data_IF_145780582507
#
_entry.id   IF_145780582507
#
_cell.length_a   1.000
_cell.length_b   1.000
_cell.length_c   1.000
_cell.angle_alpha   90.00
_cell.angle_beta   90.00
_cell.angle_gamma   90.00
#
_symmetry.space_group_name_H-M   'P 1'
#
loop_
_entity.id
_entity.type
_entity.pdbx_description
1 polymer ?
#
# COMPACT_ATOMS: atom_id res chain seq x y z
N UNK A 1 20.68 -7.84 -2.72
CA UNK A 1 20.06 -8.42 -4.17
C UNK A 1 19.01 -9.39 -3.06
N UNK A 2 18.05 -8.80 -3.65
CA UNK A 2 16.46 -8.96 -3.46
C UNK A 2 16.29 -10.47 -4.00
N UNK A 3 16.43 -11.09 -3.15
CA UNK A 3 15.55 -12.67 -3.95
C UNK A 3 14.69 -12.95 -4.72
N UNK A 4 14.29 -13.25 -5.89
CA UNK A 4 13.47 -13.03 -6.81
C UNK A 4 12.57 -14.27 -6.10
N UNK A 5 11.53 -13.78 -5.40
CA UNK A 5 10.49 -14.61 -5.33
C UNK A 5 10.26 -15.14 -6.51
N UNK A 6 10.10 -17.14 -6.73
CA UNK A 6 9.37 -17.89 -7.24
C UNK A 6 8.20 -17.33 -7.83
N UNK A 7 7.70 -17.00 -9.11
CA UNK A 7 6.22 -16.65 -8.69
C UNK A 7 5.18 -18.08 -9.13
N UNK A 8 4.92 -18.53 -7.86
CA UNK A 8 4.02 -19.63 -8.10
C UNK A 8 2.79 -19.69 -8.83
N UNK A 9 2.91 -20.01 -10.10
CA UNK A 9 1.67 -19.92 -11.19
C UNK A 9 0.88 -20.80 -10.54
N UNK A 10 -0.44 -19.81 -10.86
CA UNK A 10 -1.65 -21.38 -9.78
C UNK A 10 -2.13 -22.07 -11.27
N UNK A 11 -1.99 -22.90 -11.25
CA UNK A 11 -2.56 -24.29 -11.79
C UNK A 11 -4.06 -23.67 -12.64
N UNK A 12 -3.54 -24.42 -13.76
CA UNK A 12 -5.03 -23.45 -14.69
C UNK A 12 -6.36 -24.30 -14.29
N UNK A 13 -7.42 -23.72 -13.79
CA UNK A 13 -8.35 -24.39 -13.74
C UNK A 13 -9.86 -23.46 -14.57
N UNK A 14 -11.10 -24.55 -15.07
CA UNK A 14 -11.51 -24.71 -16.02
C UNK A 14 -12.85 -23.35 -15.94
N UNK A 15 -12.95 -22.39 -14.51
CA UNK A 15 -13.29 -21.09 -14.46
C UNK A 15 -12.85 -20.48 -13.86
N UNK A 16 -13.07 -19.28 -14.58
CA UNK A 16 -12.82 -18.05 -14.12
C UNK A 16 -12.84 -17.86 -12.30
N UNK A 17 -11.76 -18.83 -11.58
CA UNK A 17 -11.66 -18.40 -9.57
C UNK A 17 -12.27 -16.92 -9.52
N UNK A 18 -13.25 -17.07 -8.07
CA UNK A 18 -13.46 -15.99 -7.80
C UNK A 18 -11.94 -14.86 -7.44
N UNK A 19 -12.11 -14.18 -7.65
CA UNK A 19 -10.73 -13.20 -7.48
C UNK A 19 -11.06 -12.31 -6.43
N UNK A 20 -10.00 -11.78 -5.67
CA UNK A 20 -10.16 -10.63 -4.57
C UNK A 20 -9.37 -9.64 -5.10
N UNK A 21 -10.45 -8.57 -5.04
CA UNK A 21 -10.31 -7.24 -6.13
C UNK A 21 -9.87 -6.20 -4.84
N UNK A 22 -8.24 -5.82 -5.24
CA UNK A 22 -8.18 -4.86 -4.85
C UNK A 22 -8.04 -3.85 -4.78
N UNK A 23 -8.89 -2.91 -4.39
CA UNK A 23 -9.90 -1.44 -4.69
C UNK A 23 -8.52 -0.26 -3.94
N UNK A 24 -8.20 0.91 -4.78
CA UNK A 24 -7.67 1.68 -4.19
C UNK A 24 -9.14 2.80 -4.24
N UNK A 25 -8.40 3.77 -3.14
CA UNK A 25 -9.35 4.78 -2.57
C UNK A 25 -9.18 5.83 -1.77
N UNK A 26 -9.72 6.89 -2.01
CA UNK A 26 -9.20 7.96 -1.57
C UNK A 26 -10.52 8.73 -0.18
N UNK A 27 -10.09 10.06 0.68
CA UNK A 27 -10.51 10.26 1.74
C UNK A 27 -11.91 10.85 1.19
N UNK A 28 -11.89 11.08 0.25
CA UNK A 28 -13.63 11.76 -0.33
C UNK A 28 -14.36 10.21 -0.22
N UNK A 29 -14.33 8.87 -0.70
CA UNK A 29 -14.46 8.07 -0.07
C UNK A 29 -14.83 7.30 -1.34
N UNK A 30 -16.55 6.63 -1.51
CA UNK A 30 -17.46 6.40 -3.09
C UNK A 30 -17.48 7.37 -3.95
N UNK A 31 -17.06 8.56 -4.10
CA UNK A 31 -16.43 9.62 -4.60
C UNK A 31 -15.45 9.53 -5.82
N UNK A 32 -14.50 9.35 -5.40
CA UNK A 32 -13.09 8.62 -6.29
C UNK A 32 -13.43 7.87 -6.71
N UNK A 33 -14.50 6.65 -6.90
CA UNK A 33 -14.17 5.29 -7.84
C UNK A 33 -15.30 5.27 -8.98
N UNK A 34 -14.82 4.62 -9.69
CA UNK A 34 -14.99 4.28 -10.68
C UNK A 34 -16.53 3.32 -10.90
N UNK A 35 -17.11 3.13 -11.73
CA UNK A 35 -18.23 2.16 -11.92
C UNK A 35 -17.69 0.81 -11.91
N UNK A 36 -17.36 0.46 -11.84
CA UNK A 36 -16.47 -1.10 -12.16
C UNK A 36 -16.02 -1.18 -10.48
N UNK A 37 -15.37 -0.48 -10.01
CA UNK A 37 -14.91 -0.42 -8.46
C UNK A 37 -16.03 -0.79 -7.58
N UNK A 38 -17.15 0.58 -7.89
CA UNK A 38 -18.64 0.60 -6.78
C UNK A 38 -19.25 -0.54 -7.33
N UNK A 39 -19.51 -1.20 -8.56
CA UNK A 39 -20.04 -2.63 -8.49
C UNK A 39 -19.56 -4.14 -7.67
N UNK A 40 -17.82 -3.49 -7.91
CA UNK A 40 -17.66 -4.98 -7.55
C UNK A 40 -17.55 -4.54 -5.93
N UNK A 41 -17.93 -3.24 -5.14
CA UNK A 41 -18.11 -3.42 -4.00
C UNK A 41 -19.51 -3.12 -3.12
N UNK A 42 -20.13 -2.83 -4.29
CA UNK A 42 -22.07 -3.44 -4.23
C UNK A 42 -22.19 -5.00 -3.84
N UNK A 43 -21.56 -5.45 -4.46
CA UNK A 43 -21.74 -7.23 -4.84
C UNK A 43 -20.63 -7.86 -3.61
N UNK A 44 -19.93 -7.23 -2.74
CA UNK A 44 -19.04 -7.78 -2.23
C UNK A 44 -19.61 -8.92 -0.56
N UNK A 45 -18.85 -10.09 -0.28
CA UNK A 45 -19.62 -10.95 0.56
C UNK A 45 -18.57 -10.76 1.85
N UNK A 46 -17.55 -10.47 1.34
CA UNK A 46 -16.14 -9.73 2.56
C UNK A 46 -15.79 -8.66 2.23
N UNK A 47 -15.40 -7.77 2.76
CA UNK A 47 -14.73 -6.48 2.61
C UNK A 47 -13.63 -5.78 3.89
N UNK A 48 -12.27 -5.77 3.40
CA UNK A 48 -10.99 -5.65 4.30
C UNK A 48 -10.60 -4.89 4.03
N UNK A 49 -10.35 -4.16 5.02
CA UNK A 49 -9.40 -2.55 5.08
C UNK A 49 -9.20 -1.75 6.38
N UNK A 50 -8.71 -0.79 6.43
CA UNK A 50 -8.38 -0.29 8.01
C UNK A 50 -9.60 0.46 8.44
N UNK A 51 -9.45 0.16 9.70
CA UNK A 51 -10.76 0.94 10.17
C UNK A 51 -11.35 1.77 10.06
N UNK A 52 -10.63 2.92 10.06
CA UNK A 52 -10.75 4.40 9.00
C UNK A 52 -11.87 3.98 7.58
N UNK A 53 -11.23 3.19 6.79
CA UNK A 53 -11.74 3.34 5.71
C UNK A 53 -12.76 2.18 5.47
N UNK A 54 -13.28 1.38 6.26
CA UNK A 54 -14.28 0.69 6.58
C UNK A 54 -15.36 1.66 7.33
N UNK A 55 -15.26 2.40 7.81
CA UNK A 55 -15.90 3.55 8.48
C UNK A 55 -16.45 4.61 7.18
N UNK A 56 -15.30 4.99 6.99
CA UNK A 56 -15.77 5.77 5.15
C UNK A 56 -16.47 5.10 4.40
N UNK A 57 -16.67 3.81 4.37
CA UNK A 57 -17.62 3.38 3.39
C UNK A 57 -18.06 2.78 3.77
N UNK A 58 -19.06 2.78 5.26
CA UNK A 58 -19.67 2.35 5.83
C UNK A 58 -21.30 1.97 5.34
N UNK A 59 -21.73 3.38 4.85
CA UNK A 59 -23.10 3.17 4.22
C UNK A 59 -23.16 3.13 2.61
N UNK A 60 -21.81 2.53 2.05
CA UNK A 60 -22.32 2.20 0.31
C UNK A 60 -21.28 0.46 0.27
N UNK A 61 -21.21 -0.30 2.04
CA UNK A 61 -20.75 -1.44 2.13
C UNK A 61 -22.56 -2.47 2.02
N UNK A 62 -22.30 -3.72 1.14
CA UNK A 62 -23.70 -4.43 1.60
C UNK A 62 -24.06 -4.89 2.97
N UNK A 63 -25.37 -4.84 3.47
CA UNK A 63 -25.47 -4.98 4.94
C UNK A 63 -25.34 -6.47 5.17
N UNK A 64 -24.96 -7.34 4.33
CA UNK A 64 -24.88 -8.77 4.98
C UNK A 64 -23.41 -9.16 4.91
N UNK A 65 -22.15 -8.01 3.81
CA UNK A 65 -21.20 -8.28 3.83
C UNK A 65 -20.16 -8.60 5.15
N UNK A 66 -20.16 -9.41 5.52
CA UNK A 66 -18.54 -9.53 6.30
C UNK A 66 -17.53 -8.28 6.07
N UNK A 67 -17.05 -7.48 7.19
CA UNK A 67 -16.37 -6.75 7.47
C UNK A 67 -14.92 -7.40 8.00
N UNK A 68 -13.76 -6.83 7.86
CA UNK A 68 -12.66 -7.17 8.89
C UNK A 68 -11.51 -6.21 8.66
N UNK A 69 -11.45 -5.53 9.80
CA UNK A 69 -10.26 -4.67 10.03
C UNK A 69 -8.84 -5.37 10.01
N UNK A 70 -8.03 -4.67 8.93
CA UNK A 70 -6.39 -5.02 8.98
C UNK A 70 -5.51 -4.66 9.76
N UNK A 71 -6.02 -3.54 10.27
CA UNK A 71 -5.34 -3.05 11.63
C UNK A 71 -4.53 -3.80 11.73
N UNK A 72 -3.27 -3.74 12.14
CA UNK A 72 -2.52 -4.28 13.13
C UNK A 72 -2.46 -5.98 13.00
N UNK A 73 -3.10 -6.62 11.76
CA UNK A 73 -3.73 -7.72 11.80
C UNK A 73 -3.12 -8.55 9.97
N UNK A 74 -2.21 -7.60 9.23
CA UNK A 74 -1.79 -7.28 8.20
C UNK A 74 -1.54 -8.85 7.83
N UNK A 75 -0.72 -9.92 8.56
CA UNK A 75 -0.04 -10.76 8.37
C UNK A 75 -1.53 -11.98 8.56
N UNK A 76 -2.16 -11.70 8.87
CA UNK A 76 -3.86 -12.68 8.75
C UNK A 76 -4.53 -12.19 7.27
N UNK A 77 -4.64 -11.51 6.55
CA UNK A 77 -5.47 -11.07 5.34
C UNK A 77 -5.10 -12.13 4.77
N UNK A 78 -3.97 -12.46 4.52
CA UNK A 78 -4.20 -13.81 2.52
C UNK A 78 -4.78 -14.93 3.70
N UNK A 79 -4.92 -15.08 4.55
CA UNK A 79 -5.68 -16.22 5.10
C UNK A 79 -7.08 -16.07 5.08
N UNK A 80 -7.45 -14.86 5.25
CA UNK A 80 -8.72 -14.29 5.39
C UNK A 80 -9.55 -14.56 3.22
N UNK A 81 -8.42 -14.13 3.19
CA UNK A 81 -8.76 -14.25 1.68
C UNK A 81 -9.05 -15.44 0.59
N UNK A 82 -8.02 -16.46 1.42
CA UNK A 82 -7.99 -17.43 0.96
C UNK A 82 -9.16 -18.37 1.31
N UNK A 83 -9.74 -18.46 2.82
CA UNK A 83 -11.11 -19.28 2.59
C UNK A 83 -11.96 -18.71 2.59
N UNK A 84 -12.53 -17.14 1.44
CA UNK A 84 -13.34 -16.65 1.86
C UNK A 84 -13.32 -16.57 0.17
N UNK A 85 -12.27 -16.97 -0.57
CA UNK A 85 -12.08 -17.27 -2.12
C UNK A 85 -12.45 -19.37 -2.29
N UNK A 86 -12.23 -19.59 -1.27
CA UNK A 86 -12.40 -21.51 -1.09
C UNK A 86 -13.92 -21.53 -1.16
N UNK A 87 -14.68 -20.28 -0.63
CA UNK A 87 -15.87 -20.77 -0.10
C UNK A 87 -16.73 -19.77 -1.18
N UNK A 88 -16.08 -19.55 -2.02
CA UNK A 88 -16.58 -18.78 -3.33
C UNK A 88 -16.96 -17.61 -3.03
N UNK A 89 -16.85 -17.03 -2.55
CA UNK A 89 -17.11 -15.39 -1.43
C UNK A 89 -16.56 -14.31 -2.46
N UNK A 90 -17.15 -13.61 -2.75
CA UNK A 90 -16.78 -12.08 -3.49
C UNK A 90 -16.01 -11.20 -2.40
N UNK A 91 -14.58 -11.29 -2.52
CA UNK A 91 -13.73 -10.65 -1.59
C UNK A 91 -13.39 -8.97 -2.35
N UNK A 92 -13.21 -7.97 -1.57
CA UNK A 92 -13.15 -6.93 -1.88
C UNK A 92 -11.98 -6.42 -0.72
N UNK A 93 -10.90 -5.88 -1.21
CA UNK A 93 -10.20 -5.03 -0.31
C UNK A 93 -9.84 -3.57 -0.33
N UNK A 94 -9.98 -2.88 0.30
CA UNK A 94 -9.59 -1.56 0.27
C UNK A 94 -8.68 -1.08 1.06
N UNK A 95 -8.02 -0.28 -0.24
CA UNK A 95 -6.17 0.09 0.12
C UNK A 95 -6.29 1.91 0.01
N UNK A 96 -5.49 2.59 0.59
CA UNK A 96 -5.70 3.85 0.32
C UNK A 96 -4.62 4.00 -0.82
N UNK A 97 -5.07 5.00 -1.51
CA UNK A 97 -4.38 5.40 -2.94
C UNK A 97 -4.36 4.47 -3.82
N UNK A 98 -3.15 4.24 -4.55
CA UNK A 98 -2.75 3.12 -5.37
C UNK A 98 -2.02 2.38 -4.85
N UNK A 99 -3.01 0.91 -4.77
CA UNK A 99 -2.70 -0.15 -4.42
C UNK A 99 -1.15 -0.99 -4.45
N UNK A 100 -0.74 -0.46 -5.65
CA UNK A 100 0.85 -0.79 -6.31
C UNK A 100 1.80 0.29 -5.46
N UNK A 101 1.69 1.32 -5.86
CA UNK A 101 1.86 2.24 -4.70
C UNK A 101 2.75 2.40 -3.35
N UNK A 102 3.97 1.28 -3.38
CA UNK A 102 3.77 0.95 -1.84
C UNK A 102 2.75 0.52 -0.54
N UNK A 103 1.83 0.04 -1.37
CA UNK A 103 0.58 -0.87 -0.93
C UNK A 103 0.54 -2.10 -0.47
N UNK A 104 -0.47 -2.20 -0.06
CA UNK A 104 -1.02 -3.67 0.19
C UNK A 104 -1.15 -4.61 -0.57
N UNK A 105 -0.66 -4.20 -1.81
CA UNK A 105 -1.12 -5.10 -3.29
C UNK A 105 0.19 -6.26 -3.44
N UNK A 106 1.34 -5.21 -3.35
CA UNK A 106 2.44 -6.08 -3.57
C UNK A 106 2.85 -6.98 -2.64
N UNK A 107 2.37 -6.80 -1.70
CA UNK A 107 2.38 -8.31 -0.45
C UNK A 107 1.15 -9.01 -0.57
N UNK A 108 0.44 -8.62 -0.81
CA UNK A 108 -0.71 -9.76 -0.87
C UNK A 108 -0.35 -10.51 -2.30
N UNK A 109 0.00 -10.06 -3.22
CA UNK A 109 0.56 -11.17 -3.99
C UNK A 109 1.72 -11.80 -4.04
N UNK A 110 2.62 -11.42 -3.30
CA UNK A 110 3.47 -12.14 -2.84
C UNK A 110 3.44 -13.30 -2.10
N UNK A 111 2.05 -13.24 -1.24
CA UNK A 111 1.21 -14.49 -0.21
C UNK A 111 0.45 -15.35 -0.92
N UNK A 112 -0.20 -14.77 -2.43
CA UNK A 112 -1.70 -15.17 -2.93
C UNK A 112 -0.94 -15.64 -4.13
N UNK A 113 -1.84 -16.74 -5.31
CA UNK A 113 -1.07 -16.30 -6.59
C UNK A 113 -1.45 -15.22 -7.01
N UNK A 114 -0.94 -14.64 -7.91
CA UNK A 114 -0.85 -13.41 -8.54
C UNK A 114 -2.47 -13.48 -9.43
N UNK A 115 -2.67 -14.85 -10.13
CA UNK A 115 -3.76 -14.37 -10.14
C UNK A 115 -5.19 -14.35 -9.88
N UNK A 116 -4.80 -14.39 -8.19
CA UNK A 116 -6.05 -14.21 -7.58
C UNK A 116 -6.37 -13.33 -6.72
N UNK A 117 -5.96 -12.19 -7.74
CA UNK A 117 -5.80 -10.57 -7.16
C UNK A 117 -6.16 -9.68 -8.70
N UNK A 118 -7.08 -9.04 -8.42
CA UNK A 118 -7.35 -8.15 -9.40
C UNK A 118 -7.06 -6.89 -8.93
N UNK A 119 -6.30 -5.84 -9.09
CA UNK A 119 -6.29 -4.96 -8.77
C UNK A 119 -6.89 -3.85 -9.55
N UNK A 120 -7.58 -2.70 -8.88
CA UNK A 120 -8.19 -1.30 -9.17
C UNK A 120 -7.63 0.02 -9.06
N UNK A 121 -6.54 0.52 -9.49
CA UNK A 121 -5.77 1.42 -8.73
C UNK A 121 -6.96 2.67 -8.77
N UNK A 122 -6.00 3.63 -7.92
CA UNK A 122 -6.95 4.86 -7.69
C UNK A 122 -5.49 6.04 -7.90
N UNK A 123 -5.46 7.26 -7.82
CA UNK A 123 -4.56 8.25 -7.70
C UNK A 123 -3.89 7.74 -6.56
N UNK A 124 -2.36 7.63 -6.40
CA UNK A 124 -1.78 7.14 -5.23
C UNK A 124 -1.38 8.86 -4.43
N UNK A 125 -1.26 8.59 -3.45
CA UNK A 125 -1.28 9.67 -2.24
C UNK A 125 0.11 10.91 -2.73
N UNK A 126 1.05 9.96 -3.39
CA UNK A 126 2.23 11.45 -4.09
C UNK A 126 1.52 12.01 -4.89
N UNK A 127 0.83 11.28 -6.16
CA UNK A 127 0.15 12.18 -6.91
C UNK A 127 -0.80 13.06 -6.52
N UNK A 128 -1.56 12.86 -5.28
CA UNK A 128 -2.66 13.62 -4.99
C UNK A 128 -1.84 14.96 -3.97
N UNK A 129 -0.99 14.66 -3.47
CA UNK A 129 0.28 15.53 -2.61
C UNK A 129 0.34 16.72 -4.46
N UNK A 130 1.72 15.82 -5.07
CA UNK A 130 1.69 16.75 -6.16
C UNK A 130 0.95 17.72 -6.63
N UNK A 131 -0.28 17.00 -6.95
CA UNK A 131 -1.64 17.33 -7.61
C UNK A 131 -1.87 19.17 -6.48
N UNK A 132 -2.08 19.02 -5.56
CA UNK A 132 -2.33 20.10 -4.30
C UNK A 132 -0.86 21.14 -4.54
N UNK A 133 0.04 20.40 -4.24
CA UNK A 133 0.88 21.77 -4.65
C UNK A 133 1.13 22.39 -5.92
N UNK A 134 0.62 21.97 -6.77
CA UNK A 134 0.90 22.17 -8.39
C UNK A 134 2.29 21.59 -8.93
N UNK A 135 2.74 20.61 -8.23
CA UNK A 135 4.09 20.05 -8.76
C UNK A 135 4.12 19.09 -9.75
N UNK A 136 4.84 19.06 -10.86
CA UNK A 136 5.40 17.63 -11.32
C UNK A 136 5.47 16.41 -10.64
N UNK A 137 5.54 15.24 -11.29
CA UNK A 137 5.83 14.16 -10.23
C UNK A 137 6.63 13.18 -11.10
N UNK A 138 6.56 13.65 -12.31
CA UNK A 138 7.18 12.71 -13.11
C UNK A 138 8.93 12.64 -12.87
N UNK A 139 9.54 13.36 -12.42
CA UNK A 139 11.18 13.70 -11.55
C UNK A 139 11.11 13.33 -9.97
N UNK A 140 10.31 12.79 -9.54
CA UNK A 140 10.16 12.12 -8.26
C UNK A 140 10.77 10.91 -8.02
N UNK A 141 11.83 10.86 -7.27
CA UNK A 141 12.51 9.45 -6.60
C UNK A 141 10.90 9.12 -5.10
N UNK A 142 10.59 8.46 -5.40
CA UNK A 142 9.50 7.83 -4.19
C UNK A 142 10.22 6.80 -3.38
N UNK A 143 10.40 6.73 -2.45
CA UNK A 143 11.21 6.36 -1.41
C UNK A 143 10.13 5.90 0.17
N UNK A 144 10.32 4.77 0.40
CA UNK A 144 9.59 4.12 1.81
C UNK A 144 10.12 4.06 2.61
N UNK A 145 10.20 4.53 3.71
CA UNK A 145 10.83 4.75 5.14
C UNK A 145 9.74 3.62 6.01
N UNK A 146 8.39 3.11 5.51
CA UNK A 146 7.47 2.76 6.39
C UNK A 146 8.00 0.91 6.90
N UNK A 147 9.05 0.87 7.78
CA UNK A 147 9.48 -0.23 7.94
C UNK A 147 9.53 -0.09 9.37
N UNK A 148 9.92 -1.34 10.07
CA UNK A 148 10.16 -1.43 11.62
C UNK A 148 11.19 -0.07 11.85
N UNK A 149 11.04 -0.01 13.47
CA UNK A 149 11.68 0.85 14.38
C UNK A 149 13.03 0.12 14.07
N UNK A 150 14.41 0.55 13.00
CA UNK A 150 16.00 0.25 13.80
C UNK A 150 16.30 1.14 14.54
N UNK A 151 15.54 2.48 15.31
CA UNK A 151 16.46 3.23 15.88
C UNK A 151 16.88 4.61 15.13
N UNK A 152 17.89 5.47 15.86
CA UNK A 152 18.26 6.98 15.17
C UNK A 152 19.20 6.26 14.29
N UNK A 153 19.39 7.18 13.33
CA UNK A 153 20.33 6.95 12.49
C UNK A 153 21.75 7.10 12.94
N UNK A 154 22.67 6.34 12.76
CA UNK A 154 24.56 6.91 12.89
C UNK A 154 25.12 6.87 11.27
N UNK A 155 26.37 7.32 11.38
CA UNK A 155 27.25 7.40 10.46
C UNK A 155 27.19 6.10 9.31
N UNK A 156 27.52 5.15 10.51
CA UNK A 156 28.03 3.89 9.93
C UNK A 156 26.98 3.07 9.68
N UNK A 157 25.78 3.16 9.94
CA UNK A 157 24.41 2.63 9.74
C UNK A 157 24.54 0.99 9.02
N UNK A 158 24.15 0.50 9.28
CA UNK A 158 23.90 -1.04 8.42
C UNK A 158 23.21 -0.48 7.13
N UNK A 159 22.88 -1.58 5.97
CA UNK A 159 22.41 -1.16 4.80
C UNK A 159 21.20 -1.34 5.16
N UNK A 160 21.00 -2.91 5.83
CA UNK A 160 19.56 -3.42 6.68
C UNK A 160 18.54 -2.10 7.62
N UNK A 161 19.58 -0.98 7.77
CA UNK A 161 18.60 -0.16 8.87
C UNK A 161 17.46 0.75 7.81
N UNK A 162 16.38 0.91 8.30
CA UNK A 162 14.92 1.09 8.04
C UNK A 162 15.13 2.60 7.20
N UNK A 163 16.31 3.10 7.27
CA UNK A 163 16.38 4.85 6.95
C UNK A 163 17.59 4.44 5.80
N UNK A 164 18.14 3.20 5.46
CA UNK A 164 18.94 3.31 4.36
C UNK A 164 18.72 3.91 3.27
N UNK A 165 17.84 2.82 2.52
CA UNK A 165 17.05 3.31 1.42
C UNK A 165 16.65 4.79 1.10
N UNK A 166 16.22 6.13 2.37
CA UNK A 166 16.37 7.06 2.28
C UNK A 166 17.68 7.39 1.76
N UNK A 167 19.16 7.17 2.64
CA UNK A 167 20.04 7.56 2.69
C UNK A 167 20.63 7.52 1.02
N UNK A 168 20.28 6.45 0.57
CA UNK A 168 21.23 6.10 -0.72
C UNK A 168 20.05 6.95 -1.97
N UNK A 169 18.73 6.92 -1.93
CA UNK A 169 17.98 7.74 -2.56
C UNK A 169 18.46 9.23 -2.30
N UNK A 170 19.00 10.15 -1.62
CA UNK A 170 19.54 11.71 -1.56
C UNK A 170 20.72 11.35 -2.64
N UNK A 171 21.75 10.57 -2.76
CA UNK A 171 22.42 10.86 -3.86
C UNK A 171 22.20 10.40 -4.84
N UNK A 172 20.76 10.19 -5.64
CA UNK A 172 20.47 9.73 -7.12
C UNK A 172 19.15 10.83 -7.33
N UNK A 173 18.69 11.43 -6.60
CA UNK A 173 17.63 12.46 -7.02
C UNK A 173 17.30 13.80 -6.20
N UNK A 174 17.47 15.17 -6.76
CA UNK A 174 17.03 16.15 -6.03
C UNK A 174 15.60 16.54 -5.38
N UNK A 175 14.77 15.56 -6.19
CA UNK A 175 13.79 15.45 -5.36
C UNK A 175 12.82 14.45 -4.63
N UNK A 176 12.32 13.81 -3.64
CA UNK A 176 12.03 13.23 -3.29
C UNK A 176 10.53 13.33 -2.49
N UNK A 177 9.95 12.20 -2.60
CA UNK A 177 8.42 11.63 -2.34
C UNK A 177 8.95 10.32 -1.32
N UNK A 178 8.53 10.68 -0.02
CA UNK A 178 8.76 9.89 1.29
C UNK A 178 7.74 9.25 1.82
N UNK A 179 7.04 7.95 2.21
CA UNK A 179 6.33 7.21 2.71
C UNK A 179 6.70 6.93 4.42
N UNK A 180 6.25 7.53 5.22
CA UNK A 180 6.85 7.50 6.38
C UNK A 180 6.29 6.69 6.98
N UNK A 181 6.37 6.46 8.76
CA UNK A 181 5.64 5.59 9.66
C UNK A 181 5.56 6.00 10.62
N UNK A 182 5.26 5.66 11.96
CA UNK A 182 4.84 6.79 13.30
C UNK A 182 6.22 6.65 13.44
N UNK A 183 7.30 5.21 13.51
CA UNK A 183 8.54 5.52 13.81
C UNK A 183 9.90 5.85 13.08
N UNK A 184 9.16 6.27 12.09
CA UNK A 184 10.21 6.73 11.01
C UNK A 184 9.61 8.58 10.77
N UNK A 185 9.23 8.95 11.27
CA UNK A 185 8.11 10.00 10.82
C UNK A 185 9.37 11.25 10.65
N UNK A 186 8.86 12.93 10.22
CA UNK A 186 9.65 13.45 10.02
C UNK A 186 10.57 14.01 10.79
N UNK A 187 10.71 14.18 11.71
CA UNK A 187 11.62 14.50 13.00
C UNK A 187 12.52 13.49 12.97
N UNK A 188 12.75 12.36 12.54
CA UNK A 188 13.98 11.31 12.46
C UNK A 188 14.10 11.45 11.56
N UNK A 189 13.69 11.83 10.60
CA UNK A 189 14.07 11.79 9.32
C UNK A 189 14.79 13.03 9.57
N UNK A 190 14.63 14.18 9.79
CA UNK A 190 15.12 15.29 9.72
C UNK A 190 16.78 15.15 10.19
N UNK A 191 16.49 14.43 11.49
CA UNK A 191 18.19 14.12 12.52
C UNK A 191 18.88 13.24 11.86
N UNK A 192 18.06 12.28 10.90
CA UNK A 192 19.07 11.86 9.67
C UNK A 192 19.71 12.03 9.05
N UNK A 193 19.00 13.04 8.22
CA UNK A 193 19.74 14.11 7.00
C UNK A 193 20.84 15.48 8.00
N UNK A 194 20.64 15.60 8.93
CA UNK A 194 21.67 16.16 9.68
C UNK A 194 22.78 15.49 9.70
N UNK A 195 22.91 14.16 10.78
CA UNK A 195 24.10 13.48 10.73
C UNK A 195 24.29 12.60 9.83
N UNK A 196 23.81 12.52 8.12
CA UNK A 196 24.52 12.00 7.03
C UNK A 196 25.08 13.40 6.50
N UNK A 197 25.42 14.22 6.78
CA UNK A 197 26.16 15.43 6.64
C UNK A 197 24.72 16.37 5.34
N UNK A 198 24.05 15.69 4.90
CA UNK A 198 23.24 17.03 4.32
C UNK A 198 23.39 18.18 4.28
N UNK A 199 23.18 18.95 3.00
CA UNK A 199 23.66 20.42 3.27
C UNK A 199 21.89 20.54 3.91
N UNK A 200 21.41 21.58 4.58
CA UNK A 200 20.10 21.84 5.25
C UNK A 200 19.84 23.08 4.17
N UNK A 201 20.42 23.89 3.35
CA UNK A 201 19.90 24.58 2.29
C UNK A 201 19.39 23.52 0.96
N UNK A 202 20.00 22.71 0.90
CA UNK A 202 19.01 21.88 0.11
C UNK A 202 18.09 20.96 -0.10
N UNK A 203 17.45 20.92 1.11
CA UNK A 203 15.81 20.38 1.26
C UNK A 203 14.87 20.92 2.26
#
# INVERSE_FOLDING_TARGET
>A
MMDAAEHRACPPGPEPHPRCRIIGVLDDGPASLGARALDHLAHADLVIGAARTLALFAGHLPAQAERRDLTGRLRAVPMWIRSALGEGRRVVVLATGDPLCHGIAAYLQAHLCIDACEVLPNVSTVQLACARLGLPWHDLKIVSVHGRDCGEWLPDADPDHGLYPLRHALEQAERLAIFTSPDNGPDRIARMLVAAGVDADRW
#
